data_IF_625839505591
#
_entry.id   IF_625839505591
#
_cell.length_a   1.000
_cell.length_b   1.000
_cell.length_c   1.000
_cell.angle_alpha   90.00
_cell.angle_beta   90.00
_cell.angle_gamma   90.00
#
_symmetry.space_group_name_H-M   'P 1'
#
loop_
_entity.id
_entity.type
_entity.pdbx_description
1 polymer ?
#
# COMPACT_ATOMS: atom_id res chain seq x y z
N UNK A 1 22.83 -15.25 -20.34
CA UNK A 1 22.71 -13.61 -19.61
C UNK A 1 20.81 -13.99 -19.29
N UNK A 2 20.38 -13.69 -18.44
CA UNK A 2 19.14 -13.97 -17.50
C UNK A 2 18.48 -13.00 -18.66
N UNK A 3 17.80 -12.78 -19.58
CA UNK A 3 17.05 -11.44 -19.78
C UNK A 3 16.33 -10.98 -18.71
N UNK A 4 17.03 -9.72 -17.81
CA UNK A 4 16.39 -8.62 -16.72
C UNK A 4 14.80 -8.49 -17.39
N UNK A 5 14.08 -8.75 -16.62
CA UNK A 5 12.31 -8.65 -17.53
C UNK A 5 12.45 -7.17 -17.19
N UNK A 6 12.10 -6.93 -18.05
CA UNK A 6 11.49 -4.81 -18.44
C UNK A 6 10.59 -4.32 -17.53
N UNK A 7 11.17 -3.36 -16.80
CA UNK A 7 10.83 -3.33 -15.63
C UNK A 7 9.71 -2.43 -16.00
N UNK A 8 8.58 -2.11 -16.18
CA UNK A 8 7.89 -0.93 -16.61
C UNK A 8 8.19 0.62 -15.76
N UNK A 9 8.60 1.52 -16.43
CA UNK A 9 8.58 2.95 -15.92
C UNK A 9 7.16 3.53 -15.16
N UNK A 10 7.33 4.01 -14.66
CA UNK A 10 6.36 5.18 -13.92
C UNK A 10 5.55 5.65 -14.66
N UNK A 11 5.98 6.59 -15.83
CA UNK A 11 5.17 6.98 -16.61
C UNK A 11 4.03 5.81 -17.53
N UNK A 12 4.42 4.82 -17.82
CA UNK A 12 4.04 3.74 -18.55
C UNK A 12 3.05 3.29 -18.04
N UNK A 13 3.06 3.21 -16.72
CA UNK A 13 2.40 2.37 -15.44
C UNK A 13 1.17 3.58 -15.50
N UNK A 14 1.01 4.49 -15.69
CA UNK A 14 0.53 5.73 -15.05
C UNK A 14 -0.30 6.67 -15.59
N UNK A 15 0.76 6.94 -17.17
CA UNK A 15 0.75 7.91 -17.24
C UNK A 15 0.20 7.59 -19.62
N UNK A 16 0.98 6.24 -19.80
CA UNK A 16 0.77 5.98 -21.34
C UNK A 16 -0.76 5.28 -21.49
N UNK A 17 -1.33 5.48 -22.69
CA UNK A 17 -2.33 5.03 -22.70
C UNK A 17 -2.29 3.42 -23.05
N UNK A 18 -2.90 2.42 -22.29
CA UNK A 18 -2.83 1.11 -22.02
C UNK A 18 -3.28 0.60 -23.34
N UNK A 19 -2.73 -0.03 -24.21
CA UNK A 19 -3.25 -0.56 -25.13
C UNK A 19 -4.19 -1.35 -25.41
N UNK A 20 -5.64 -1.39 -25.61
CA UNK A 20 -6.97 -1.89 -25.52
C UNK A 20 -6.59 -3.52 -25.53
N UNK A 21 -5.39 -4.28 -25.83
CA UNK A 21 -5.42 -5.78 -26.01
C UNK A 21 -4.25 -6.25 -25.00
N UNK A 22 -3.70 -5.85 -23.63
CA UNK A 22 -3.12 -6.19 -22.47
C UNK A 22 -4.17 -7.29 -22.13
N UNK A 23 -3.59 -8.72 -21.96
CA UNK A 23 -4.23 -9.66 -21.42
C UNK A 23 -4.07 -9.45 -20.02
N UNK A 24 -5.54 -9.89 -19.04
CA UNK A 24 -5.45 -9.06 -17.67
C UNK A 24 -3.94 -9.78 -17.05
N UNK A 25 -3.50 -11.14 -16.80
CA UNK A 25 -2.24 -12.19 -16.72
C UNK A 25 -1.54 -10.78 -16.71
N UNK A 26 -0.89 -10.40 -18.24
CA UNK A 26 -0.01 -9.12 -18.67
C UNK A 26 -0.16 -7.98 -17.71
N UNK A 27 -1.22 -7.60 -17.41
CA UNK A 27 -1.35 -6.58 -16.34
C UNK A 27 -0.96 -6.76 -14.76
N UNK A 28 -1.29 -8.31 -14.71
CA UNK A 28 -0.88 -8.04 -13.10
C UNK A 28 0.69 -8.32 -13.39
N UNK A 29 1.35 -9.27 -14.20
CA UNK A 29 2.75 -9.38 -14.57
C UNK A 29 3.69 -8.30 -14.33
N UNK A 30 3.18 -7.24 -15.31
CA UNK A 30 3.34 -5.69 -15.15
C UNK A 30 3.36 -4.74 -13.83
N UNK A 31 2.32 -4.93 -13.18
CA UNK A 31 2.25 -4.23 -12.30
C UNK A 31 3.42 -4.94 -11.29
N UNK A 32 3.42 -6.71 -11.07
CA UNK A 32 4.15 -6.77 -10.01
C UNK A 32 5.46 -6.58 -9.98
N UNK A 33 5.77 -6.81 -11.56
CA UNK A 33 7.43 -6.03 -11.68
C UNK A 33 7.62 -4.71 -11.24
N UNK A 34 6.48 -3.84 -11.68
CA UNK A 34 7.06 -2.48 -11.25
C UNK A 34 6.57 -2.43 -9.49
N UNK A 35 5.89 -2.78 -8.83
CA UNK A 35 5.39 -2.77 -7.26
C UNK A 35 7.05 -3.10 -6.97
N UNK A 36 7.17 -3.88 -6.98
CA UNK A 36 8.67 -4.97 -6.56
C UNK A 36 9.99 -4.46 -6.63
N UNK A 37 10.01 -3.41 -7.54
CA UNK A 37 10.87 -2.57 -8.46
C UNK A 37 11.38 -1.14 -7.64
N UNK A 38 10.25 -1.10 -6.74
CA UNK A 38 9.66 0.23 -5.62
C UNK A 38 10.09 -0.20 -4.51
N UNK A 39 11.34 0.38 -4.25
CA UNK A 39 12.10 0.85 -2.69
C UNK A 39 11.72 2.35 -1.93
N UNK A 40 11.02 2.39 -0.82
CA UNK A 40 10.32 3.06 0.01
C UNK A 40 11.59 3.06 0.54
N UNK A 41 11.84 4.42 1.32
CA UNK A 41 13.06 5.48 1.83
C UNK A 41 13.41 4.40 3.59
N UNK A 42 12.47 3.90 4.02
CA UNK A 42 13.16 2.73 5.42
C UNK A 42 13.16 1.53 4.89
N UNK A 43 13.62 1.06 3.30
CA UNK A 43 14.61 -0.08 2.67
C UNK A 43 13.17 -0.85 2.51
N UNK A 44 11.86 -0.59 3.17
CA UNK A 44 10.76 -1.70 2.51
C UNK A 44 10.15 -1.38 0.79
N UNK A 45 10.13 -2.43 -0.01
CA UNK A 45 9.63 -2.67 -1.12
C UNK A 45 8.18 -3.15 -1.02
N UNK A 46 7.36 -2.72 -2.14
CA UNK A 46 6.20 -2.82 -2.07
C UNK A 46 5.87 -3.83 -3.17
N UNK A 47 5.83 -5.05 -2.13
CA UNK A 47 5.32 -6.24 -2.75
C UNK A 47 4.36 -6.60 -2.94
N UNK A 48 3.26 -6.87 -4.01
CA UNK A 48 2.20 -7.36 -4.24
C UNK A 48 1.74 -8.56 -5.06
N UNK A 49 0.87 -9.74 -4.58
CA UNK A 49 0.85 -11.08 -5.37
C UNK A 49 -0.75 -11.01 -5.55
N UNK A 50 -1.56 -11.07 -6.72
CA UNK A 50 -2.26 -11.72 -6.89
C UNK A 50 -2.94 -12.40 -6.26
N UNK A 51 -4.08 -12.90 -5.75
CA UNK A 51 -4.69 -14.31 -4.93
C UNK A 51 -4.26 -14.30 -3.42
N UNK A 52 -3.26 -13.55 -2.97
CA UNK A 52 -2.16 -14.31 -2.01
C UNK A 52 -2.84 -14.12 -0.50
N UNK A 53 -4.48 -13.52 -0.55
CA UNK A 53 -5.10 -13.68 0.79
C UNK A 53 -6.61 -14.12 0.20
N UNK A 54 -6.97 -14.93 -0.23
CA UNK A 54 -8.03 -15.31 -1.09
C UNK A 54 -8.61 -16.46 0.23
N UNK A 55 -7.81 -17.38 1.15
CA UNK A 55 -8.19 -18.04 1.73
C UNK A 55 -8.99 -17.29 3.41
N UNK A 56 -7.75 -16.18 3.26
CA UNK A 56 -8.54 -15.13 4.47
C UNK A 56 -9.28 -14.02 4.09
N UNK A 57 -10.04 -14.09 3.34
CA UNK A 57 -11.04 -13.63 2.44
C UNK A 57 -12.00 -14.29 2.70
N UNK A 58 -12.19 -15.58 2.62
CA UNK A 58 -13.53 -16.92 2.96
C UNK A 58 -13.63 -16.96 4.06
N UNK A 59 -12.36 -16.79 4.96
CA UNK A 59 -12.25 -16.73 6.43
C UNK A 59 -13.03 -15.54 7.42
N UNK A 60 -12.61 -14.52 6.56
CA UNK A 60 -13.17 -13.33 7.56
C UNK A 60 -14.41 -13.10 6.46
N UNK A 61 -15.32 -13.27 5.39
CA UNK A 61 -16.24 -13.57 5.37
C UNK A 61 -17.90 -14.31 6.16
N UNK A 62 -17.10 -14.76 6.70
CA UNK A 62 -18.13 -16.06 7.49
C UNK A 62 -18.40 -15.38 9.10
N UNK A 63 -17.32 -14.31 9.46
CA UNK A 63 -17.57 -13.91 10.79
C UNK A 63 -17.29 -12.56 10.88
N UNK A 64 -17.92 -11.56 9.61
CA UNK A 64 -18.30 -10.37 9.43
C UNK A 64 -19.46 -9.77 10.47
N UNK A 65 -19.49 -9.08 11.46
CA UNK A 65 -20.60 -8.28 11.94
C UNK A 65 -21.82 -8.29 10.89
N UNK A 66 -22.87 -7.93 11.18
CA UNK A 66 -23.90 -7.90 11.10
C UNK A 66 -24.29 -6.74 10.43
N UNK A 67 -23.68 -5.82 10.86
CA UNK A 67 -23.69 -3.98 10.70
C UNK A 67 -23.46 -3.76 9.26
N UNK A 68 -24.53 -2.91 8.31
CA UNK A 68 -24.51 -2.11 6.83
C UNK A 68 -25.00 -1.21 6.71
N UNK A 69 -23.88 -0.49 5.83
CA UNK A 69 -22.86 -0.64 5.23
C UNK A 69 -21.61 -0.77 6.47
N UNK A 70 -20.69 -1.74 5.82
CA UNK A 70 -19.44 -2.40 6.54
C UNK A 70 -18.35 -0.42 6.07
N UNK A 71 -18.30 0.09 7.12
CA UNK A 71 -16.93 1.06 7.63
C UNK A 71 -15.69 -0.15 7.18
N UNK A 72 -14.93 -0.28 6.54
CA UNK A 72 -13.81 -1.36 6.34
C UNK A 72 -12.14 -0.58 6.26
N UNK A 73 -11.41 -0.67 7.26
CA UNK A 73 -9.98 -0.14 6.70
C UNK A 73 -9.12 -1.28 6.81
N UNK A 74 -8.52 -1.21 5.81
CA UNK A 74 -7.34 -1.94 5.20
C UNK A 74 -5.88 -1.55 5.53
N UNK A 75 -4.88 -1.82 6.12
CA UNK A 75 -3.53 -0.54 6.90
C UNK A 75 -2.57 -1.63 6.07
N UNK A 76 -1.17 -0.62 5.84
CA UNK A 76 -0.40 -1.40 5.04
C UNK A 76 -0.07 -1.93 3.57
N UNK A 77 -1.18 -1.58 3.13
CA UNK A 77 -1.85 -2.45 1.86
C UNK A 77 -0.94 -2.39 0.62
N UNK A 78 0.43 -1.46 1.04
CA UNK A 78 1.19 -1.36 0.00
C UNK A 78 0.92 -1.17 -1.94
N UNK A 79 0.37 -2.00 -2.90
CA UNK A 79 0.03 -1.57 -4.02
C UNK A 79 -1.56 -1.54 -4.23
N UNK A 80 -2.20 -2.06 -3.00
CA UNK A 80 -3.72 -2.17 -2.83
C UNK A 80 -4.23 -3.30 -3.75
N UNK A 81 -3.30 -4.06 -4.43
CA UNK A 81 -4.27 -5.36 -4.79
C UNK A 81 -5.00 -6.15 -3.92
N UNK A 82 -4.54 -6.78 -3.31
CA UNK A 82 -5.07 -7.55 -2.00
C UNK A 82 -6.02 -7.08 -1.46
N UNK A 83 -6.43 -5.62 -1.62
CA UNK A 83 -7.42 -4.48 -1.01
C UNK A 83 -8.68 -4.50 -1.85
N UNK A 84 -8.45 -4.72 -3.29
CA UNK A 84 -9.02 -4.59 -4.31
C UNK A 84 -10.00 -5.97 -4.75
N UNK A 85 -9.07 -6.98 -4.40
CA UNK A 85 -9.56 -8.38 -4.18
C UNK A 85 -10.53 -8.59 -3.46
N UNK A 86 -10.05 -8.59 -2.10
CA UNK A 86 -11.15 -8.48 -0.77
C UNK A 86 -12.64 -7.69 -1.32
N UNK A 87 -12.36 -5.98 -1.73
CA UNK A 87 -13.41 -5.89 -1.82
C UNK A 87 -14.31 -6.09 -2.78
N UNK A 88 -13.79 -6.59 -4.19
CA UNK A 88 -14.63 -7.21 -4.85
C UNK A 88 -15.03 -8.80 -4.21
N UNK A 89 -14.75 -9.43 -3.69
CA UNK A 89 -14.85 -10.80 -3.07
C UNK A 89 -16.58 -10.43 -2.28
N UNK A 90 -15.90 -9.39 -1.10
CA UNK A 90 -17.28 -8.70 -0.93
C UNK A 90 -18.36 -8.32 -1.39
N UNK A 91 -17.96 -7.60 -2.19
CA UNK A 91 -19.09 -7.21 -3.44
C UNK A 91 -20.49 -8.57 -3.89
N UNK A 92 -19.18 -9.55 -4.24
CA UNK A 92 -19.76 -10.88 -5.10
C UNK A 92 -20.60 -11.35 -3.33
N UNK A 93 -20.53 -11.06 -2.72
CA UNK A 93 -21.19 -11.83 -1.63
C UNK A 93 -22.46 -11.41 -1.44
N UNK A 94 -22.55 -9.69 -2.04
CA UNK A 94 -23.65 -9.11 -1.34
C UNK A 94 -23.20 -8.08 -0.33
N UNK A 95 -21.78 -7.90 0.13
CA UNK A 95 -22.14 -6.94 1.73
C UNK A 95 -21.34 -5.69 1.05
N UNK A 96 -22.83 -4.92 1.11
CA UNK A 96 -22.43 -3.45 1.27
C UNK A 96 -21.51 -2.89 2.25
N UNK A 97 -19.90 -2.18 1.94
CA UNK A 97 -19.32 -1.37 2.67
C UNK A 97 -18.54 -0.31 1.50
N UNK A 98 -17.80 0.42 2.72
CA UNK A 98 -16.82 1.95 2.40
C UNK A 98 -15.51 1.23 2.69
N UNK A 99 -14.33 0.98 1.81
CA UNK A 99 -12.92 0.89 2.41
C UNK A 99 -11.96 1.97 2.08
N UNK A 100 -11.28 2.19 3.47
CA UNK A 100 -10.78 2.77 3.08
C UNK A 100 -8.90 1.95 3.06
N UNK A 101 -7.88 1.99 2.15
CA UNK A 101 -6.51 1.46 1.53
C UNK A 101 -6.05 2.61 2.15
N UNK A 102 -5.19 2.04 3.62
CA UNK A 102 -4.13 2.96 4.16
C UNK A 102 -2.73 2.34 4.08
N UNK A 103 -2.41 3.21 3.51
CA UNK A 103 -0.41 2.91 3.39
C UNK A 103 0.39 3.81 3.77
N UNK A 104 1.89 3.70 4.49
CA UNK A 104 2.30 5.22 4.48
C UNK A 104 3.09 5.88 3.15
N UNK A 105 3.01 5.83 2.21
CA UNK A 105 3.31 6.03 1.03
C UNK A 105 2.38 5.80 -0.12
N UNK A 106 1.37 6.97 -0.05
CA UNK A 106 0.59 6.52 -1.24
C UNK A 106 0.45 7.60 -2.34
N UNK A 107 1.17 9.11 -1.87
CA UNK A 107 1.21 10.26 -2.42
C UNK A 107 2.70 10.17 -3.16
N UNK A 108 3.08 9.86 -4.59
CA UNK A 108 4.01 9.92 -5.43
C UNK A 108 4.13 10.67 -6.10
N UNK A 109 5.46 11.47 -7.08
CA UNK A 109 5.08 12.29 -7.91
C UNK A 109 6.35 12.02 -9.07
N UNK A 110 5.98 11.82 -10.48
CA UNK A 110 6.44 11.70 -11.26
C UNK A 110 7.03 13.20 -11.62
N UNK A 111 8.44 13.08 -11.60
CA UNK A 111 9.02 14.65 -11.82
C UNK A 111 9.79 14.13 -13.10
N UNK A 112 9.71 15.07 -14.28
CA UNK A 112 10.08 15.00 -15.42
C UNK A 112 10.88 16.33 -15.72
N UNK A 113 12.54 15.86 -16.47
CA UNK A 113 13.28 17.29 -17.10
C UNK A 113 12.92 16.59 -18.63
N UNK A 114 12.24 17.12 -19.46
CA UNK A 114 11.55 16.07 -20.54
C UNK A 114 11.46 15.41 -20.85
N UNK A 115 10.92 14.61 -21.76
CA UNK A 115 10.63 13.09 -22.49
C UNK A 115 11.65 12.15 -21.98
N UNK A 116 12.65 12.11 -22.02
CA UNK A 116 13.64 11.20 -21.56
C UNK A 116 14.31 10.70 -20.14
N UNK A 117 14.28 11.86 -19.49
CA UNK A 117 14.29 12.01 -17.96
C UNK A 117 13.57 12.14 -17.37
N UNK A 118 12.76 11.28 -16.21
CA UNK A 118 12.14 11.26 -15.40
C UNK A 118 12.63 10.84 -14.13
N UNK A 119 11.66 10.78 -13.32
CA UNK A 119 12.23 10.20 -11.69
C UNK A 119 10.66 10.49 -10.88
N UNK A 120 10.48 8.97 -10.54
CA UNK A 120 9.14 8.64 -9.61
C UNK A 120 10.02 9.02 -8.24
N UNK A 121 9.21 10.01 -7.36
CA UNK A 121 9.58 10.43 -5.44
C UNK A 121 8.34 10.34 -4.87
N UNK A 122 8.70 10.52 -3.62
CA UNK A 122 8.16 10.49 -2.92
C UNK A 122 7.47 11.97 -1.78
N UNK A 123 6.71 12.38 -1.66
CA UNK A 123 7.07 13.79 -0.80
C UNK A 123 7.74 14.53 0.01
N UNK A 124 9.05 13.37 -0.02
CA UNK A 124 9.61 13.65 0.90
C UNK A 124 11.45 14.06 -0.07
N UNK A 125 11.18 13.91 -1.22
CA UNK A 125 11.66 14.00 -2.20
C UNK A 125 13.04 12.84 -2.09
N UNK A 126 12.73 11.91 -1.98
CA UNK A 126 13.80 9.92 -2.00
C UNK A 126 12.58 9.76 -3.28
N UNK A 127 13.87 9.25 -4.23
CA UNK A 127 13.46 8.63 -5.57
C UNK A 127 13.52 6.92 -5.60
N UNK A 128 12.45 6.83 -6.08
CA UNK A 128 12.01 5.72 -6.22
C UNK A 128 12.45 4.65 -7.50
N UNK A 129 12.24 5.42 -8.74
CA UNK A 129 12.69 4.77 -9.59
C UNK A 129 13.13 6.11 -10.64
N UNK A 130 14.11 5.42 -11.65
CA UNK A 130 14.76 6.41 -12.96
C UNK A 130 13.88 5.69 -14.07
N UNK A 131 13.52 6.56 -14.63
CA UNK A 131 13.28 6.56 -15.90
C UNK A 131 14.24 7.17 -16.98
N UNK A 132 15.33 6.41 -18.07
CA UNK A 132 15.89 7.32 -18.66
C UNK A 132 16.05 6.57 -19.86
N UNK A 133 15.30 7.26 -20.57
CA UNK A 133 14.77 7.01 -22.29
C UNK A 133 13.74 5.95 -22.46
N UNK A 134 13.05 5.74 -21.35
CA UNK A 134 12.06 4.59 -21.56
C UNK A 134 12.80 3.46 -20.90
N UNK A 135 13.76 3.10 -20.28
CA UNK A 135 14.19 2.45 -19.11
C UNK A 135 14.45 2.55 -17.84
N UNK A 136 13.19 1.54 -17.32
CA UNK A 136 13.37 2.01 -15.80
C UNK A 136 14.97 1.42 -14.98
N UNK A 137 15.47 1.98 -13.77
CA UNK A 137 16.24 2.13 -13.19
C UNK A 137 15.56 2.33 -11.78
N UNK A 138 15.66 0.95 -10.75
CA UNK A 138 16.06 0.87 -9.51
C UNK A 138 16.78 1.67 -8.86
N UNK A 139 15.98 2.66 -7.76
CA UNK A 139 16.72 3.60 -6.90
C UNK A 139 16.69 2.65 -5.78
N UNK A 140 17.90 2.81 -4.64
CA UNK A 140 19.19 2.88 -5.19
C UNK A 140 19.55 1.87 -6.28
N UNK A 141 20.54 2.34 -6.64
CA UNK A 141 20.74 0.98 -7.91
C UNK A 141 21.33 -0.23 -6.92
N UNK A 142 21.14 -1.33 -7.75
CA UNK A 142 21.59 -2.39 -6.64
C UNK A 142 23.28 -2.85 -7.08
N UNK A 143 23.61 -2.51 -8.19
CA UNK A 143 25.22 -2.72 -8.34
C UNK A 143 26.16 -0.90 -8.30
N UNK A 144 27.02 -1.43 -7.55
CA UNK A 144 27.72 -0.31 -7.18
C UNK A 144 28.51 0.26 -8.70
N UNK A 145 28.84 -0.12 -9.69
CA UNK A 145 28.76 0.65 -10.82
C UNK A 145 27.90 0.89 -11.23
N UNK A 146 26.58 0.77 -11.10
CA UNK A 146 25.10 1.44 -11.47
C UNK A 146 25.13 2.84 -10.77
N UNK A 147 25.50 2.18 -9.79
CA UNK A 147 25.34 3.59 -8.66
C UNK A 147 26.51 5.12 -9.75
N UNK A 148 27.18 4.49 -9.95
CA UNK A 148 28.34 5.44 -10.32
C UNK A 148 27.95 5.69 -11.72
N UNK A 149 27.77 5.38 -12.59
CA UNK A 149 26.68 5.36 -13.75
C UNK A 149 25.44 5.98 -14.12
N UNK A 150 25.13 6.28 -13.12
CA UNK A 150 23.47 6.87 -12.63
C UNK A 150 23.93 7.96 -11.73
N UNK A 151 25.05 8.26 -11.33
CA UNK A 151 24.95 9.23 -9.89
C UNK A 151 24.41 10.72 -10.96
N UNK A 152 25.22 10.63 -12.07
CA UNK A 152 24.76 12.19 -12.39
C UNK A 152 23.15 12.55 -12.76
N UNK A 153 22.49 11.85 -13.03
CA UNK A 153 20.78 11.71 -13.20
C UNK A 153 20.35 11.53 -11.97
N UNK A 154 20.79 11.00 -10.59
CA UNK A 154 20.38 10.68 -9.44
C UNK A 154 20.41 12.80 -9.50
N UNK A 155 21.55 12.83 -9.43
CA UNK A 155 21.81 14.80 -8.86
C UNK A 155 21.03 15.63 -9.43
N UNK A 156 20.27 15.81 -10.56
CA UNK A 156 19.81 16.59 -11.28
C UNK A 156 18.82 15.94 -10.77
N UNK A 157 18.13 14.93 -11.11
CA UNK A 157 16.46 14.83 -10.27
C UNK A 157 16.55 15.26 -8.93
N UNK A 158 17.21 14.66 -8.41
CA UNK A 158 16.97 15.61 -6.63
C UNK A 158 16.88 17.48 -6.74
N UNK A 159 17.78 17.69 -7.64
CA UNK A 159 18.12 19.08 -7.89
C UNK A 159 16.21 19.58 -8.36
N UNK A 160 15.78 18.80 -9.41
CA UNK A 160 14.41 18.82 -9.94
C UNK A 160 13.57 18.95 -9.33
N UNK A 161 13.57 17.72 -8.40
CA UNK A 161 12.50 17.71 -6.88
C UNK A 161 12.53 18.50 -6.21
N UNK A 162 13.37 19.00 -5.74
CA UNK A 162 13.67 20.44 -5.11
C UNK A 162 12.79 21.28 -5.20
N UNK A 163 12.56 21.65 -6.57
CA UNK A 163 11.94 23.21 -7.37
C UNK A 163 10.41 22.92 -6.95
N UNK A 164 9.56 21.59 -6.23
CA UNK A 164 8.36 21.61 -6.13
C UNK A 164 8.54 21.38 -4.60
N UNK A 165 7.51 22.21 -4.07
CA UNK A 165 7.61 21.80 -2.55
C UNK A 165 6.11 20.50 -2.29
N UNK A 166 6.97 19.12 -2.49
CA UNK A 166 6.00 18.54 -2.23
C UNK A 166 5.08 17.67 -1.70
N UNK A 167 5.98 18.58 0.02
CA UNK A 167 5.45 18.07 0.82
C UNK A 167 3.87 19.21 1.12
N UNK A 168 3.76 19.98 0.61
CA UNK A 168 2.40 20.92 0.71
C UNK A 168 1.87 20.67 -0.57
N UNK A 169 1.55 19.78 -1.05
CA UNK A 169 0.99 19.16 -2.95
C UNK A 169 -0.02 18.42 -1.73
N UNK A 170 -0.92 19.22 -1.91
CA UNK A 170 -2.40 18.60 -1.02
C UNK A 170 -2.79 17.08 -0.82
N UNK A 171 -3.13 16.48 0.32
CA UNK A 171 -3.65 15.34 0.18
C UNK A 171 -4.91 15.15 -0.12
N UNK A 172 -5.79 15.86 -0.37
CA UNK A 172 -7.39 15.58 -0.48
C UNK A 172 -7.99 15.89 -1.92
N UNK A 173 -6.90 16.28 -2.67
CA UNK A 173 -7.51 16.46 -4.54
C UNK A 173 -6.83 14.80 -4.74
N UNK A 174 -7.04 13.72 -4.87
CA UNK A 174 -7.18 11.91 -5.41
C UNK A 174 -7.94 12.25 -5.97
N UNK A 175 -8.33 13.01 -7.37
CA UNK A 175 -8.41 12.55 -8.38
C UNK A 175 -7.23 12.11 -9.57
N UNK A 176 -7.66 10.69 -9.71
CA UNK A 176 -6.79 10.01 -10.24
C UNK A 176 -6.75 10.45 -11.83
N UNK A 177 -6.87 11.08 -12.62
CA UNK A 177 -7.39 11.64 -13.64
C UNK A 177 -7.11 13.12 -14.23
N UNK A 178 -6.96 13.91 -13.15
CA UNK A 178 -6.91 15.54 -13.33
C UNK A 178 -6.32 16.46 -12.73
N UNK A 179 -4.99 15.93 -11.92
CA UNK A 179 -4.21 16.86 -11.32
C UNK A 179 -3.60 17.95 -11.89
N UNK A 180 -3.05 19.22 -11.63
CA UNK A 180 -2.66 19.81 -12.72
C UNK A 180 -1.20 19.92 -12.67
N UNK A 181 -0.42 19.41 -13.90
CA UNK A 181 1.04 19.76 -14.15
C UNK A 181 1.78 20.88 -13.73
N UNK A 182 2.49 20.37 -12.34
CA UNK A 182 3.05 21.98 -12.31
C UNK A 182 3.86 22.06 -13.21
N UNK A 183 4.67 22.97 -13.52
CA UNK A 183 5.76 23.18 -14.54
C UNK A 183 6.74 24.61 -13.53
N UNK A 184 8.30 24.49 -13.14
CA UNK A 184 8.99 24.95 -12.74
C UNK A 184 10.52 24.69 -13.39
N UNK A 185 11.50 25.85 -14.03
CA UNK A 185 12.58 25.97 -14.76
C UNK A 185 12.66 24.56 -15.72
N UNK A 186 11.96 24.49 -16.62
CA UNK A 186 11.94 23.05 -17.52
C UNK A 186 11.38 21.87 -17.18
N UNK A 187 11.31 22.03 -15.40
CA UNK A 187 10.56 20.59 -15.26
C UNK A 187 9.16 20.49 -14.76
N UNK A 188 8.80 19.43 -15.02
CA UNK A 188 7.14 19.09 -14.78
C UNK A 188 7.37 17.91 -14.07
N UNK A 189 6.04 18.41 -12.49
CA UNK A 189 5.58 17.81 -11.81
C UNK A 189 4.36 17.17 -12.10
N UNK A 190 4.08 15.66 -11.54
CA UNK A 190 3.16 15.59 -12.01
C UNK A 190 2.49 14.37 -10.49
N UNK A 191 1.48 14.49 -9.81
CA UNK A 191 1.42 13.72 -8.93
C UNK A 191 0.28 12.81 -9.13
N UNK A 192 0.81 11.23 -8.58
CA UNK A 192 0.13 10.04 -8.49
C UNK A 192 -0.65 9.58 -7.13
N UNK A 193 -1.74 8.45 -7.24
CA UNK A 193 -1.29 7.57 -6.57
C UNK A 193 -0.65 6.44 -6.49
N UNK A 194 0.69 6.08 -5.76
CA UNK A 194 0.95 4.64 -5.83
C UNK A 194 0.19 3.69 -5.46
N UNK A 195 -0.74 3.17 -5.78
CA UNK A 195 -1.04 1.67 -6.03
C UNK A 195 -1.69 1.70 -7.10
N UNK A 196 -2.04 0.48 -7.28
CA UNK A 196 -2.27 -0.44 -8.54
C UNK A 196 -3.52 0.43 -9.31
N UNK A 197 -3.45 1.14 -10.59
CA UNK A 197 -4.53 1.72 -11.34
C UNK A 197 -5.76 0.94 -11.47
N UNK A 198 -5.43 -0.36 -11.24
CA UNK A 198 -7.03 -1.08 -11.06
C UNK A 198 -8.01 -0.95 -9.77
N UNK A 199 -7.59 -0.10 -8.91
CA UNK A 199 -8.28 0.55 -7.74
C UNK A 199 -9.30 1.58 -8.23
N UNK A 200 -8.82 2.24 -9.28
CA UNK A 200 -9.61 3.17 -9.64
C UNK A 200 -11.16 3.22 -10.47
N UNK A 201 -10.90 1.41 -10.72
CA UNK A 201 -12.10 0.96 -10.95
C UNK A 201 -13.11 0.81 -10.13
N UNK A 202 -12.83 1.06 -8.48
CA UNK A 202 -13.40 0.72 -7.37
C UNK A 202 -14.04 1.49 -6.47
N UNK A 203 -14.98 2.73 -6.72
CA UNK A 203 -15.83 4.08 -6.22
C UNK A 203 -16.00 4.20 -4.83
N UNK A 204 -16.01 2.77 -3.99
CA UNK A 204 -15.96 2.05 -2.51
C UNK A 204 -14.70 2.36 -1.98
N UNK A 205 -13.80 2.08 -2.61
CA UNK A 205 -12.54 1.98 -2.39
C UNK A 205 -11.76 3.36 -2.48
N UNK A 206 -11.40 3.92 -0.99
CA UNK A 206 -10.72 5.37 -1.17
C UNK A 206 -9.10 4.87 -0.66
N UNK A 207 -8.19 5.57 -1.44
CA UNK A 207 -6.48 5.01 -1.11
C UNK A 207 -6.38 6.33 -0.09
N UNK A 208 -5.73 6.20 1.16
CA UNK A 208 -5.61 7.29 2.03
C UNK A 208 -4.03 6.91 2.85
N UNK A 209 -3.08 8.41 2.34
CA UNK A 209 -1.53 8.16 3.36
C UNK A 209 -2.05 7.82 4.98
N UNK A 210 -1.41 6.55 5.45
CA UNK A 210 -2.05 6.52 7.11
C UNK A 210 -0.43 6.09 7.15
N UNK A 211 0.33 6.33 8.64
CA UNK A 211 1.14 5.67 9.00
C UNK A 211 0.25 5.03 10.51
N UNK A 212 -0.01 3.51 10.58
CA UNK A 212 -0.11 3.09 12.10
C UNK A 212 0.27 3.26 13.46
N UNK A 213 1.60 4.15 13.25
CA UNK A 213 2.61 4.46 14.04
C UNK A 213 2.19 5.45 14.69
N UNK A 214 1.23 6.42 14.08
CA UNK A 214 0.30 8.01 14.55
C UNK A 214 -0.92 7.77 14.57
N UNK A 215 -1.47 7.90 15.90
CA UNK A 215 -2.84 8.27 15.85
C UNK A 215 -3.23 9.07 15.30
N UNK A 216 -4.37 8.72 14.37
CA UNK A 216 -4.70 9.98 13.55
C UNK A 216 -6.42 9.98 13.92
N UNK A 217 -6.77 10.75 12.93
CA UNK A 217 -8.50 10.91 13.54
C UNK A 217 -9.93 10.03 13.20
N UNK A 218 -9.72 8.88 13.40
CA UNK A 218 -9.85 7.33 12.70
C UNK A 218 -11.06 7.07 14.31
N UNK A 219 -10.78 7.91 14.84
CA UNK A 219 -11.53 7.30 16.57
C UNK A 219 -12.29 6.38 16.14
N UNK A 220 -13.04 4.95 16.80
CA UNK A 220 -14.00 4.51 16.72
C UNK A 220 -15.07 4.67 15.26
N UNK A 221 -14.20 4.20 14.27
CA UNK A 221 -15.16 4.36 13.04
C UNK A 221 -15.01 3.28 12.08
N UNK A 222 -14.38 2.16 12.59
CA UNK A 222 -13.97 1.17 11.29
C UNK A 222 -15.10 -0.08 12.45
N UNK A 223 -15.84 -0.98 11.69
CA UNK A 223 -15.99 -2.36 11.91
C UNK A 223 -15.33 -3.25 11.74
N UNK A 224 -14.30 -3.27 10.65
CA UNK A 224 -13.39 -4.08 10.45
C UNK A 224 -11.93 -3.62 9.61
N UNK A 225 -10.98 -3.72 10.72
CA UNK A 225 -9.93 -3.79 10.60
C UNK A 225 -9.02 -4.67 9.83
N UNK A 226 -8.44 -4.35 8.61
CA UNK A 226 -7.35 -5.59 8.24
C UNK A 226 -5.67 -4.98 8.29
N UNK A 227 -4.80 -6.03 8.72
CA UNK A 227 -3.18 -5.78 9.04
C UNK A 227 -2.61 -7.47 8.40
N UNK A 228 -2.37 -7.08 7.00
CA UNK A 228 -1.75 -8.11 6.40
C UNK A 228 -0.34 -8.12 6.17
N UNK A 229 0.30 -8.40 6.51
CA UNK A 229 1.90 -8.96 6.24
C UNK A 229 2.79 -7.46 7.14
N UNK A 230 2.25 -7.30 7.90
CA UNK A 230 2.89 -5.87 8.47
C UNK A 230 2.53 -5.90 9.95
N UNK A 231 2.02 -6.45 10.41
CA UNK A 231 2.27 -6.64 12.25
C UNK A 231 2.88 -7.92 12.52
N UNK A 232 4.28 -7.93 12.46
CA UNK A 232 5.16 -9.34 12.47
C UNK A 232 6.16 -8.71 13.79
N UNK A 233 7.10 -9.85 14.07
CA UNK A 233 8.04 -9.17 15.04
C UNK A 233 9.93 -9.69 14.19
N UNK A 234 9.41 -10.04 12.87
CA UNK A 234 10.39 -9.71 12.13
C UNK A 234 10.74 -8.36 12.24
N UNK A 235 9.69 -7.52 11.64
CA UNK A 235 9.99 -5.86 11.40
C UNK A 235 10.03 -4.83 12.23
N UNK A 236 9.07 -5.43 13.25
CA UNK A 236 8.79 -4.67 14.65
C UNK A 236 9.36 -5.22 15.97
N UNK A 237 9.79 -4.58 17.20
CA UNK A 237 9.94 -5.01 18.21
C UNK A 237 8.67 -4.66 19.09
N UNK A 238 8.66 -5.52 19.98
CA UNK A 238 6.84 -5.67 21.05
C UNK A 238 6.39 -4.24 21.23
N UNK A 239 7.24 -3.21 21.68
CA UNK A 239 6.90 -2.22 22.07
C UNK A 239 6.63 -1.25 20.82
N UNK A 240 6.92 -1.28 20.04
CA UNK A 240 6.73 -0.71 18.85
C UNK A 240 5.24 -1.22 18.42
N UNK A 241 5.15 -2.92 18.32
CA UNK A 241 3.68 -3.43 17.71
C UNK A 241 2.65 -3.28 19.24
N UNK A 242 2.79 -3.00 20.25
CA UNK A 242 1.86 -3.01 20.98
C UNK A 242 1.28 -1.16 20.59
N UNK A 243 2.20 -0.43 20.47
CA UNK A 243 2.02 1.14 20.18
C UNK A 243 0.79 1.02 18.62
N UNK A 244 1.04 -0.02 17.71
CA UNK A 244 0.75 0.01 16.46
C UNK A 244 -0.79 -0.51 17.44
N UNK A 245 -0.87 -1.86 17.76
CA UNK A 245 -2.14 -2.47 18.06
C UNK A 245 -3.11 -1.61 19.03
N UNK A 246 -2.24 -0.38 20.03
CA UNK A 246 -3.35 0.34 21.10
C UNK A 246 -4.05 1.53 19.61
N UNK A 247 -3.30 1.88 18.63
CA UNK A 247 -3.72 2.58 17.45
C UNK A 247 -4.92 2.51 16.81
N UNK A 248 -4.54 1.45 16.43
CA UNK A 248 -5.52 0.24 15.51
C UNK A 248 -7.12 0.15 16.10
N UNK A 249 -6.82 -0.60 17.36
CA UNK A 249 -7.83 -0.55 18.54
C UNK A 249 -8.79 0.58 19.16
N UNK A 250 -8.23 1.84 18.89
CA UNK A 250 -8.54 3.29 19.16
C UNK A 250 -9.35 3.24 17.69
N UNK A 251 -9.26 3.26 16.48
CA UNK A 251 -9.77 3.18 15.34
C UNK A 251 -11.32 2.34 15.43
N UNK A 252 -11.30 1.30 16.10
CA UNK A 252 -12.58 0.17 15.93
C UNK A 252 -13.67 0.53 16.90
N UNK A 253 -14.80 0.02 15.82
CA UNK A 253 -16.06 0.00 17.16
C UNK A 253 -16.10 -0.92 18.09
N UNK A 254 -16.65 -0.86 19.19
CA UNK A 254 -16.74 -2.00 19.91
C UNK A 254 -17.84 -3.17 19.17
N UNK A 255 -17.15 -4.30 19.46
CA UNK A 255 -17.83 -5.37 18.80
C UNK A 255 -17.44 -5.20 16.99
N UNK A 256 -16.02 -4.26 16.89
CA UNK A 256 -15.85 -4.58 15.74
C UNK A 256 -14.66 -5.70 15.35
N UNK A 257 -13.79 -5.77 14.20
CA UNK A 257 -13.15 -6.85 14.14
C UNK A 257 -11.76 -6.41 14.04
N UNK A 258 -10.39 -7.10 14.65
CA UNK A 258 -8.95 -6.94 13.69
C UNK A 258 -8.50 -8.43 13.17
N UNK A 259 -7.87 -7.63 12.45
CA UNK A 259 -8.07 -9.00 11.69
C UNK A 259 -6.11 -9.14 11.05
N UNK A 260 -5.78 -10.12 11.38
CA UNK A 260 -4.31 -9.77 11.63
C UNK A 260 -3.49 -11.12 10.71
N UNK A 261 -2.78 -10.78 9.69
CA UNK A 261 -2.30 -11.88 9.13
C UNK A 261 -0.86 -12.12 8.97
N UNK A 262 -0.65 -12.86 8.54
CA UNK A 262 0.97 -12.92 7.92
C UNK A 262 1.03 -13.86 7.11
N UNK A 263 1.85 -14.05 5.92
CA UNK A 263 2.24 -15.11 4.52
C UNK A 263 3.67 -15.39 4.98
N UNK A 264 3.91 -17.05 5.40
CA UNK A 264 5.11 -17.20 5.77
C UNK A 264 5.45 -17.52 4.48
N UNK A 265 7.06 -18.09 4.49
CA UNK A 265 7.91 -18.19 3.20
C UNK A 265 7.40 -19.42 2.07
N UNK A 266 6.75 -20.12 2.93
CA UNK A 266 5.97 -21.23 2.04
C UNK A 266 4.44 -20.73 1.60
N UNK A 267 4.80 -19.64 1.74
CA UNK A 267 3.39 -19.45 1.00
C UNK A 267 1.97 -19.41 1.35
N UNK A 268 2.18 -19.98 2.83
CA UNK A 268 0.77 -19.90 4.15
C UNK A 268 0.55 -18.92 4.56
N UNK A 269 -0.55 -18.53 4.93
CA UNK A 269 -1.24 -17.35 5.74
C UNK A 269 -2.03 -18.23 7.01
N UNK A 270 -1.25 -17.71 7.86
CA UNK A 270 -1.40 -17.55 8.95
C UNK A 270 -1.85 -16.49 9.64
N UNK A 271 -3.28 -16.50 10.54
CA UNK A 271 -3.83 -15.28 10.71
C UNK A 271 -4.71 -15.23 11.88
N UNK A 272 -5.13 -14.62 12.53
CA UNK A 272 -6.56 -14.39 13.64
C UNK A 272 -7.43 -13.32 13.69
N UNK A 273 -8.84 -13.32 13.17
CA UNK A 273 -9.57 -12.87 14.20
C UNK A 273 -9.73 -12.26 15.30
N UNK A 274 -9.96 -11.26 15.31
CA UNK A 274 -10.48 -10.84 16.98
C UNK A 274 -11.50 -9.59 17.20
N UNK A 275 -12.13 -9.76 18.05
CA UNK A 275 -13.76 -8.86 18.00
C UNK A 275 -13.12 -8.12 19.17
N UNK A 276 -13.12 -6.70 19.57
CA UNK A 276 -13.32 -5.31 20.44
C UNK A 276 -14.15 -6.11 21.31
N UNK A 277 -14.40 -6.18 22.34
CA UNK A 277 -15.19 -6.52 23.61
C UNK A 277 -15.77 -5.22 23.85
N UNK A 278 -17.00 -5.22 24.53
CA UNK A 278 -17.21 -3.62 25.29
C UNK A 278 -16.50 -3.06 26.20
N UNK A 279 -15.67 -4.13 26.91
CA UNK A 279 -14.76 -3.87 28.26
C UNK A 279 -13.25 -3.27 27.93
N UNK A 280 -13.13 -3.07 26.20
CA UNK A 280 -12.07 -2.87 25.54
C UNK A 280 -10.80 -3.93 25.17
N UNK A 281 -11.46 -5.13 25.81
CA UNK A 281 -9.89 -6.17 25.64
C UNK A 281 -10.52 -7.05 24.00
N UNK A 282 -9.44 -7.67 23.37
CA UNK A 282 -9.71 -8.26 22.35
C UNK A 282 -9.99 -9.80 22.75
N UNK A 283 -11.31 -10.82 22.30
CA UNK A 283 -11.28 -11.83 21.96
C UNK A 283 -10.90 -12.37 20.33
N UNK A 284 -10.56 -13.66 20.51
CA UNK A 284 -10.28 -14.47 19.18
C UNK A 284 -11.23 -15.02 18.58
N UNK A 285 -11.72 -14.57 17.97
CA UNK A 285 -12.93 -15.09 17.53
C UNK A 285 -12.86 -16.43 16.12
N UNK A 286 -11.17 -16.25 15.46
CA UNK A 286 -11.24 -17.44 14.53
C UNK A 286 -9.87 -17.43 14.25
N UNK A 287 -9.36 -18.06 13.77
CA UNK A 287 -7.89 -18.99 13.24
C UNK A 287 -7.87 -19.26 11.43
N UNK A 288 -7.03 -18.42 11.12
CA UNK A 288 -6.49 -19.44 9.74
C UNK A 288 -5.32 -20.11 10.07
N UNK A 289 -5.22 -21.42 9.82
CA UNK A 289 -4.06 -22.17 9.88
C UNK A 289 -3.50 -21.84 11.51
N UNK A 290 -1.76 -21.62 11.75
CA UNK A 290 -1.38 -21.44 13.31
C UNK A 290 -1.72 -20.02 13.64
N UNK A 291 -3.09 -19.23 13.71
CA UNK A 291 -3.00 -17.92 13.62
C UNK A 291 -1.96 -17.16 13.80
N UNK A 292 -2.18 -15.83 14.32
CA UNK A 292 -0.91 -15.06 14.10
C UNK A 292 0.32 -14.72 15.03
N UNK A 293 1.50 -14.83 14.99
CA UNK A 293 2.43 -15.04 15.59
C UNK A 293 2.37 -14.04 17.26
N UNK A 294 1.58 -12.63 16.94
CA UNK A 294 1.51 -11.77 17.96
C UNK A 294 0.18 -11.54 18.70
N UNK A 295 -0.43 -13.09 18.65
CA UNK A 295 -2.11 -12.94 19.38
C UNK A 295 -1.98 -12.87 20.91
N UNK A 296 -0.84 -13.47 21.42
CA UNK A 296 -0.98 -13.40 22.72
C UNK A 296 -0.05 -11.40 23.15
N UNK A 297 0.40 -11.11 22.12
CA UNK A 297 0.48 -9.39 22.55
C UNK A 297 -0.74 -8.41 22.10
N UNK A 298 -2.01 -8.95 21.05
CA UNK A 298 -3.42 -8.44 20.97
C UNK A 298 -4.33 -8.93 22.00
N UNK A 299 -3.92 -10.14 22.38
CA UNK A 299 -4.80 -10.39 23.54
C UNK A 299 -3.98 -10.27 25.07
N UNK A 300 -3.10 -9.46 25.20
CA UNK A 300 -2.61 -8.85 26.65
C UNK A 300 -2.66 -7.48 26.70
N UNK A 301 -3.24 -6.39 25.63
CA UNK A 301 -3.37 -5.22 25.28
C UNK A 301 -4.37 -5.16 27.15
N UNK A 302 -4.12 -4.30 27.71
CA UNK A 302 -4.84 -3.49 28.86
C UNK A 302 -5.87 -2.68 28.38
N UNK A 303 -7.28 -3.00 29.11
CA UNK A 303 -8.77 -2.31 28.53
C UNK A 303 -8.39 -0.84 28.74
N UNK A 304 -9.02 0.07 28.20
CA UNK A 304 -8.96 1.43 28.07
C UNK A 304 -9.48 2.26 29.39
#
# INVERSE_FOLDING_TARGET
>A
MSTEANIPTAFEMYFASRAAESNEREIEEREDLFFHSIELRNGTRKTTRHRRLDDLNALVQRVLPPQRPLEIMDVAVSSGVSTAEWLIALERAGVPCHMLAGDAVVNAFLISLGPRLRALSDRTGHLMQLDIQGEAVRMPPPRRRDRIRYFPHMLLMRAATRLFDLGKLDRHRHSSTGEPMQRRLGATCRPLTLMSPSLNRLPQLQAVEDDILLNRDYTRRFHVLRAANILNLAYFDTATLQRMLRNLRARLLPGGLLIICRTNDAEVNNASVFTLEKDGRFTTTARLNEGSEIEHLVRGLPPE
#
